data_IF_521817287697
#
_entry.id   IF_521817287697
#
_cell.length_a   1.000
_cell.length_b   1.000
_cell.length_c   1.000
_cell.angle_alpha   90.00
_cell.angle_beta   90.00
_cell.angle_gamma   90.00
#
_symmetry.space_group_name_H-M   'P 1'
#
loop_
_entity.id
_entity.type
_entity.pdbx_description
1 polymer ?
#
# COMPACT_ATOMS: atom_id res chain seq x y z
N UNK A 1 -47.67 -13.51 32.31
CA UNK A 1 -47.96 -11.96 32.35
C UNK A 1 -46.53 -11.57 31.08
N UNK A 2 -47.21 -11.50 29.94
CA UNK A 2 -45.78 -10.94 29.05
C UNK A 2 -46.23 -9.48 28.63
N UNK A 3 -45.81 -7.98 29.39
CA UNK A 3 -46.06 -7.33 28.85
C UNK A 3 -45.59 -6.44 27.62
N UNK A 4 -46.45 -6.78 26.60
CA UNK A 4 -46.04 -6.41 24.75
C UNK A 4 -45.81 -5.14 24.84
N UNK A 5 -44.72 -4.30 24.44
CA UNK A 5 -44.46 -2.91 24.42
C UNK A 5 -45.32 -2.74 22.88
N UNK A 6 -45.72 -1.61 23.17
CA UNK A 6 -46.48 -1.13 21.72
C UNK A 6 -45.31 -0.40 20.67
N UNK A 7 -45.30 -1.02 19.86
CA UNK A 7 -44.73 -0.35 18.25
C UNK A 7 -45.47 0.61 18.06
N UNK A 8 -44.42 2.11 18.18
CA UNK A 8 -45.23 3.93 17.70
C UNK A 8 -45.88 3.73 16.51
N UNK A 9 -46.92 3.88 16.78
CA UNK A 9 -47.89 3.28 14.93
C UNK A 9 -47.68 5.09 14.47
N UNK A 10 -46.83 4.92 13.32
CA UNK A 10 -46.78 6.63 12.65
C UNK A 10 -47.89 7.00 12.19
N UNK A 11 -48.41 7.98 12.94
CA UNK A 11 -49.84 8.39 12.44
C UNK A 11 -49.40 9.72 11.48
N UNK A 12 -50.00 8.73 10.11
CA UNK A 12 -49.97 10.01 9.35
C UNK A 12 -50.83 11.32 9.18
N UNK A 13 -49.73 12.50 9.55
CA UNK A 13 -50.36 13.73 9.21
C UNK A 13 -51.45 13.57 7.58
N UNK A 14 -52.73 13.71 8.65
CA UNK A 14 -54.12 13.93 7.52
C UNK A 14 -53.92 15.44 6.92
N UNK A 15 -52.87 15.84 6.19
CA UNK A 15 -53.15 17.19 6.10
C UNK A 15 -51.86 16.63 4.42
N UNK A 16 -51.48 15.72 3.99
CA UNK A 16 -51.56 15.72 2.82
C UNK A 16 -51.75 15.34 1.52
N UNK A 17 -51.96 16.53 0.46
CA UNK A 17 -53.02 16.62 -0.44
C UNK A 17 -52.57 15.31 -1.04
N UNK A 18 -53.34 14.60 -1.81
CA UNK A 18 -53.11 13.46 -2.69
C UNK A 18 -54.02 13.60 -4.10
N UNK A 19 -53.17 13.75 -5.20
CA UNK A 19 -53.46 13.61 -6.76
C UNK A 19 -53.40 12.72 -7.51
N UNK A 20 -54.84 12.02 -7.73
CA UNK A 20 -54.86 11.50 -8.93
C UNK A 20 -53.71 11.29 -9.94
N UNK A 21 -52.96 10.05 -10.43
CA UNK A 21 -51.74 10.18 -11.50
C UNK A 21 -53.01 10.23 -13.06
N UNK A 22 -51.75 11.08 -13.63
CA UNK A 22 -52.93 11.23 -15.06
C UNK A 22 -52.56 10.77 -16.17
N UNK A 23 -51.54 9.60 -15.89
CA UNK A 23 -50.85 8.40 -16.70
C UNK A 23 -51.95 7.26 -16.12
N UNK A 24 -52.24 7.13 -15.14
CA UNK A 24 -52.99 5.88 -14.41
C UNK A 24 -54.15 6.34 -13.58
N UNK A 25 -55.22 5.88 -13.67
CA UNK A 25 -56.24 7.21 -13.22
C UNK A 25 -56.73 6.29 -11.75
N UNK A 26 -56.24 4.94 -11.62
CA UNK A 26 -56.08 4.20 -10.35
C UNK A 26 -55.35 4.45 -9.21
N UNK A 27 -53.85 4.71 -9.51
CA UNK A 27 -52.98 5.30 -9.05
C UNK A 27 -52.92 6.59 -8.22
N UNK A 28 -52.81 7.02 -6.73
CA UNK A 28 -53.26 7.93 -6.22
C UNK A 28 -51.36 8.38 -6.53
N UNK A 29 -50.89 9.83 -6.13
CA UNK A 29 -49.69 10.17 -5.76
C UNK A 29 -49.67 11.48 -4.80
N UNK A 30 -48.55 11.26 -3.81
CA UNK A 30 -48.64 12.75 -2.74
C UNK A 30 -48.39 14.05 -3.26
N UNK A 31 -48.84 15.13 -2.92
CA UNK A 31 -48.31 15.80 -3.36
C UNK A 31 -47.41 16.81 -2.91
N UNK A 32 -45.97 15.91 -2.39
CA UNK A 32 -45.14 16.46 -1.46
C UNK A 32 -44.15 17.59 -2.70
N UNK A 33 -43.55 18.32 -2.10
CA UNK A 33 -42.23 18.54 -3.05
C UNK A 33 -40.95 18.12 -4.07
N UNK A 34 -40.97 16.71 -3.31
CA UNK A 34 -40.00 15.50 -4.12
C UNK A 34 -40.37 15.47 -5.26
N UNK A 35 -41.63 15.06 -5.27
CA UNK A 35 -42.88 14.53 -6.18
C UNK A 35 -43.19 15.34 -7.27
N UNK A 36 -42.95 16.55 -7.13
CA UNK A 36 -43.06 17.86 -8.10
C UNK A 36 -43.04 17.22 -9.69
N UNK A 37 -41.44 16.22 -10.12
CA UNK A 37 -41.24 16.23 -11.58
C UNK A 37 -42.53 15.13 -11.54
N UNK A 38 -43.26 14.80 -11.18
CA UNK A 38 -44.38 13.33 -11.49
C UNK A 38 -45.41 13.62 -11.36
N UNK A 39 -45.96 14.90 -10.48
CA UNK A 39 -46.95 15.34 -10.62
C UNK A 39 -47.98 16.32 -11.85
N UNK A 40 -47.09 16.28 -12.61
CA UNK A 40 -46.94 17.67 -14.21
C UNK A 40 -48.18 17.04 -14.80
N UNK A 41 -49.02 16.40 -14.55
CA UNK A 41 -49.78 16.24 -15.86
C UNK A 41 -51.54 16.46 -15.29
N UNK A 42 -51.65 17.60 -14.07
CA UNK A 42 -53.37 17.92 -14.41
C UNK A 42 -53.04 19.10 -14.91
N UNK A 43 -54.27 18.73 -16.12
CA UNK A 43 -54.86 20.21 -16.57
C UNK A 43 -56.32 20.00 -16.62
N UNK A 44 -56.84 21.55 -16.31
CA UNK A 44 -57.75 22.01 -16.62
C UNK A 44 -59.11 21.67 -16.21
N UNK A 45 -60.01 22.35 -15.06
CA UNK A 45 -61.30 22.58 -14.30
C UNK A 45 -61.27 23.36 -13.56
N UNK A 46 -61.78 24.67 -13.76
CA UNK A 46 -62.17 25.55 -13.05
C UNK A 46 -61.39 26.75 -12.92
N UNK A 47 -61.50 28.27 -13.29
CA UNK A 47 -60.58 29.33 -13.72
C UNK A 47 -59.01 29.34 -13.39
N UNK A 48 -58.52 29.49 -14.60
CA UNK A 48 -57.21 29.91 -14.54
C UNK A 48 -57.13 31.24 -15.15
N UNK A 49 -56.50 31.61 -14.19
CA UNK A 49 -56.17 33.34 -14.73
C UNK A 49 -54.56 32.97 -15.93
N UNK A 50 -53.95 33.59 -16.26
CA UNK A 50 -53.39 33.54 -17.70
C UNK A 50 -52.23 33.05 -17.31
N UNK A 51 -51.46 33.11 -16.48
CA UNK A 51 -50.57 33.13 -15.34
C UNK A 51 -49.46 31.74 -15.19
N UNK A 52 -50.38 31.16 -14.87
CA UNK A 52 -50.05 29.41 -14.18
C UNK A 52 -49.57 28.51 -15.23
N UNK A 53 -49.02 27.99 -15.88
CA UNK A 53 -48.78 27.53 -17.62
C UNK A 53 -47.37 27.17 -17.97
N UNK A 54 -46.66 27.65 -16.80
CA UNK A 54 -45.49 27.33 -17.38
C UNK A 54 -44.38 27.06 -16.32
N UNK A 55 -43.83 25.78 -16.19
CA UNK A 55 -43.17 24.47 -15.76
C UNK A 55 -42.65 23.28 -16.50
N UNK A 56 -43.46 23.02 -17.05
CA UNK A 56 -43.25 21.69 -17.57
C UNK A 56 -43.40 21.27 -19.04
N UNK A 57 -42.77 22.50 -20.21
CA UNK A 57 -42.61 22.19 -21.54
C UNK A 57 -41.55 21.42 -22.02
N UNK A 58 -40.16 21.57 -20.83
CA UNK A 58 -39.10 21.50 -21.06
C UNK A 58 -38.98 19.84 -21.85
N UNK A 59 -39.05 19.29 -20.46
CA UNK A 59 -39.02 17.38 -21.03
C UNK A 59 -40.13 16.64 -21.79
N UNK A 60 -41.13 17.20 -21.83
CA UNK A 60 -42.01 16.38 -22.90
C UNK A 60 -41.39 17.01 -24.47
N UNK A 61 -41.78 18.14 -24.44
CA UNK A 61 -40.30 18.84 -25.73
C UNK A 61 -39.06 18.21 -25.84
N UNK A 62 -38.20 17.66 -24.94
CA UNK A 62 -37.04 17.09 -24.71
C UNK A 62 -37.30 15.59 -25.48
N UNK A 63 -38.84 14.64 -24.81
CA UNK A 63 -38.73 13.40 -25.53
C UNK A 63 -39.03 13.15 -26.98
N UNK A 64 -40.37 14.39 -27.36
CA UNK A 64 -40.79 14.21 -28.45
C UNK A 64 -39.63 14.91 -29.69
N UNK A 65 -38.53 15.55 -29.51
CA UNK A 65 -37.65 16.03 -30.17
C UNK A 65 -36.55 14.76 -30.48
N UNK A 66 -36.61 14.44 -29.30
CA UNK A 66 -35.75 12.46 -29.55
C UNK A 66 -36.29 11.53 -30.52
N UNK A 67 -37.78 11.71 -30.28
CA UNK A 67 -38.50 10.31 -31.03
C UNK A 67 -38.51 11.58 -32.05
N UNK A 68 -38.23 12.33 -32.80
CA UNK A 68 -38.22 12.89 -34.28
C UNK A 68 -36.98 12.87 -34.80
N UNK A 69 -36.33 12.58 -34.13
CA UNK A 69 -34.25 12.49 -34.07
C UNK A 69 -34.29 10.97 -34.73
N UNK A 70 -35.01 10.41 -33.99
CA UNK A 70 -34.93 8.87 -33.94
C UNK A 70 -35.86 8.49 -35.34
N UNK A 71 -36.98 8.84 -35.42
CA UNK A 71 -37.88 8.49 -36.75
C UNK A 71 -37.07 9.02 -37.70
N UNK A 72 -36.24 10.34 -37.71
CA UNK A 72 -35.69 10.63 -39.04
C UNK A 72 -34.79 10.02 -39.38
N UNK A 73 -34.30 9.12 -38.14
CA UNK A 73 -33.10 8.62 -38.42
C UNK A 73 -33.60 7.02 -38.89
N UNK A 74 -34.24 6.52 -38.52
CA UNK A 74 -35.17 5.38 -39.47
C UNK A 74 -35.17 5.55 -40.80
N UNK A 75 -36.16 6.90 -41.09
CA UNK A 75 -36.45 7.23 -42.45
C UNK A 75 -35.10 7.06 -43.37
N UNK A 76 -34.17 7.92 -43.10
CA UNK A 76 -32.97 7.64 -43.91
C UNK A 76 -32.41 6.32 -44.01
N UNK A 77 -32.53 5.19 -42.47
CA UNK A 77 -32.20 3.98 -42.71
C UNK A 77 -32.92 3.30 -44.18
N UNK A 78 -34.43 3.47 -43.86
CA UNK A 78 -35.36 2.66 -45.17
C UNK A 78 -34.79 3.00 -46.25
N UNK A 79 -34.28 4.62 -46.78
CA UNK A 79 -34.11 5.11 -47.92
C UNK A 79 -32.80 4.43 -48.53
N UNK A 80 -31.88 4.07 -47.62
CA UNK A 80 -30.60 3.31 -48.26
C UNK A 80 -30.65 2.21 -48.38
N UNK A 81 -31.66 1.20 -47.60
CA UNK A 81 -31.50 0.13 -47.91
C UNK A 81 -32.47 -0.17 -49.28
N UNK A 82 -33.46 1.03 -49.57
CA UNK A 82 -33.69 0.83 -51.05
C UNK A 82 -32.89 1.41 -51.89
N UNK A 83 -32.19 2.13 -51.38
CA UNK A 83 -30.93 2.44 -52.75
C UNK A 83 -29.55 1.18 -52.77
N UNK A 84 -29.77 0.60 -51.59
CA UNK A 84 -28.80 -0.83 -51.68
C UNK A 84 -29.67 -1.79 -52.70
N UNK A 85 -31.20 -1.70 -52.43
CA UNK A 85 -31.67 -3.02 -53.01
C UNK A 85 -32.18 -2.35 -54.66
N UNK A 86 -31.43 -1.33 -54.84
CA UNK A 86 -31.51 -0.70 -56.31
C UNK A 86 -30.28 -0.82 -56.86
N UNK A 87 -29.18 -1.18 -56.24
CA UNK A 87 -27.89 -1.96 -56.23
C UNK A 87 -26.83 -0.49 -56.37
N UNK A 88 -27.13 0.41 -55.97
CA UNK A 88 -26.39 1.95 -55.60
C UNK A 88 -25.25 1.71 -54.81
N UNK A 89 -24.16 2.41 -55.01
CA UNK A 89 -23.07 2.30 -53.72
C UNK A 89 -23.48 2.96 -52.67
N UNK A 90 -23.93 3.47 -51.49
CA UNK A 90 -24.04 4.05 -50.56
C UNK A 90 -23.09 3.87 -49.33
N UNK A 91 -22.77 4.72 -48.60
CA UNK A 91 -21.39 5.17 -47.56
C UNK A 91 -22.38 4.34 -46.27
N UNK A 92 -21.12 4.52 -45.83
CA UNK A 92 -21.54 3.90 -43.69
C UNK A 92 -23.07 4.89 -43.39
N UNK A 93 -23.96 3.96 -42.80
CA UNK A 93 -24.96 4.97 -42.20
C UNK A 93 -24.49 6.05 -40.94
N UNK A 94 -24.77 7.12 -40.99
CA UNK A 94 -24.73 7.92 -39.81
C UNK A 94 -24.84 6.66 -38.70
N UNK A 95 -24.19 7.12 -37.32
CA UNK A 95 -24.57 6.80 -36.18
C UNK A 95 -25.96 7.12 -35.37
N UNK A 96 -26.33 6.98 -34.51
CA UNK A 96 -28.15 7.37 -34.37
C UNK A 96 -27.61 8.02 -32.75
N UNK A 97 -28.32 9.58 -33.40
CA UNK A 97 -28.00 10.91 -32.37
C UNK A 97 -28.56 10.49 -31.38
N UNK A 98 -29.31 9.60 -30.79
CA UNK A 98 -30.63 9.18 -29.71
C UNK A 98 -29.30 7.71 -28.79
N UNK A 99 -29.14 7.07 -29.26
CA UNK A 99 -28.46 6.35 -28.88
C UNK A 99 -27.27 6.22 -27.98
N UNK A 100 -27.56 5.80 -26.69
CA UNK A 100 -26.59 5.81 -25.43
C UNK A 100 -24.95 5.27 -26.06
N UNK A 101 -23.78 6.26 -25.80
CA UNK A 101 -22.75 5.96 -26.45
C UNK A 101 -21.81 5.42 -25.25
N UNK A 102 -22.13 4.12 -24.92
CA UNK A 102 -21.21 3.25 -23.99
C UNK A 102 -19.80 3.03 -24.69
N UNK A 103 -19.12 3.53 -23.15
CA UNK A 103 -17.99 3.72 -23.21
C UNK A 103 -17.10 2.08 -22.83
N UNK A 104 -17.26 1.79 -23.46
CA UNK A 104 -16.47 0.08 -23.75
C UNK A 104 -15.57 -0.37 -22.98
N UNK A 105 -14.79 -1.08 -22.53
CA UNK A 105 -13.76 -1.42 -22.26
C UNK A 105 -12.36 -0.86 -22.79
N UNK A 106 -12.57 -0.45 -24.18
CA UNK A 106 -11.57 -0.01 -24.78
C UNK A 106 -11.12 1.23 -25.01
N UNK A 107 -12.27 1.42 -24.38
CA UNK A 107 -12.50 3.54 -24.21
C UNK A 107 -12.26 3.49 -22.76
N UNK A 108 -12.19 3.01 -21.96
CA UNK A 108 -11.68 3.01 -20.61
C UNK A 108 -10.38 2.77 -20.62
N UNK A 109 -10.38 1.73 -21.02
CA UNK A 109 -8.68 1.42 -21.17
C UNK A 109 -7.43 2.25 -21.81
N UNK A 110 -7.99 2.94 -22.56
CA UNK A 110 -7.65 4.55 -23.30
C UNK A 110 -7.68 5.62 -22.48
N UNK A 111 -8.83 5.80 -22.19
CA UNK A 111 -8.46 6.99 -20.94
C UNK A 111 -7.99 6.70 -20.25
N UNK A 112 -7.77 5.08 -18.92
CA UNK A 112 -6.49 4.94 -18.08
C UNK A 112 -5.05 5.44 -18.43
N UNK A 113 -4.73 4.99 -19.79
CA UNK A 113 -3.61 5.39 -20.54
C UNK A 113 -3.36 7.19 -21.04
N UNK A 114 -4.24 7.92 -21.24
CA UNK A 114 -4.08 8.97 -21.21
C UNK A 114 -4.30 9.43 -19.87
N UNK A 115 -5.21 9.35 -18.77
CA UNK A 115 -4.41 9.56 -17.58
C UNK A 115 -3.54 9.00 -17.16
N UNK A 116 -2.35 8.23 -17.03
CA UNK A 116 -1.37 7.71 -16.96
C UNK A 116 -0.15 8.26 -17.82
N UNK A 117 -0.20 8.95 -18.26
CA UNK A 117 0.57 9.79 -19.76
C UNK A 117 0.14 10.98 -19.01
N UNK A 118 -0.77 11.82 -18.48
CA UNK A 118 -0.98 12.97 -18.24
C UNK A 118 -0.19 13.51 -16.73
N UNK A 119 -0.38 12.20 -16.12
CA UNK A 119 0.51 11.93 -14.61
C UNK A 119 1.57 11.98 -14.62
N UNK A 120 2.06 11.68 -15.62
CA UNK A 120 3.78 10.85 -15.68
C UNK A 120 4.83 12.32 -16.40
N UNK A 121 4.12 12.87 -17.34
CA UNK A 121 4.23 14.33 -17.41
C UNK A 121 4.19 15.32 -16.51
N UNK A 122 3.26 15.40 -15.93
CA UNK A 122 3.06 16.42 -15.02
C UNK A 122 4.05 15.99 -13.58
N UNK A 123 4.38 14.21 -13.28
CA UNK A 123 5.33 14.33 -12.62
C UNK A 123 6.78 14.81 -12.68
N UNK A 124 6.78 14.76 -14.01
CA UNK A 124 8.22 15.08 -15.04
C UNK A 124 8.58 17.02 -14.95
N UNK A 125 7.20 17.53 -14.66
CA UNK A 125 7.72 18.81 -14.84
C UNK A 125 7.31 19.43 -13.27
N UNK A 126 6.54 18.76 -12.08
CA UNK A 126 6.72 18.97 -11.00
C UNK A 126 8.02 18.45 -10.12
N UNK A 127 8.65 17.25 -9.83
CA UNK A 127 9.29 16.50 -8.98
C UNK A 127 10.81 16.14 -9.83
N UNK A 128 10.67 16.56 -11.41
CA UNK A 128 11.54 16.17 -12.28
C UNK A 128 11.81 14.69 -12.71
N UNK A 129 10.87 13.47 -11.93
CA UNK A 129 10.59 12.26 -12.33
C UNK A 129 8.96 11.64 -12.77
N UNK A 130 8.79 11.16 -13.88
CA UNK A 130 7.83 10.65 -14.63
C UNK A 130 7.23 9.79 -13.81
N UNK A 131 7.89 9.08 -13.01
CA UNK A 131 7.06 8.18 -11.61
C UNK A 131 6.80 8.66 -9.98
N UNK A 132 6.85 10.40 -10.22
CA UNK A 132 6.58 10.79 -8.53
C UNK A 132 7.52 9.96 -8.07
N UNK A 133 8.96 9.99 -8.38
CA UNK A 133 9.62 9.66 -6.98
C UNK A 133 9.36 8.16 -6.36
N UNK A 134 8.72 7.58 -7.01
CA UNK A 134 8.13 6.42 -6.97
C UNK A 134 9.06 5.13 -6.77
N UNK A 135 9.78 5.27 -5.77
CA UNK A 135 11.23 4.14 -5.86
C UNK A 135 11.12 3.17 -4.77
N UNK A 136 9.73 2.08 -5.81
CA UNK A 136 9.30 0.73 -5.30
C UNK A 136 10.06 0.05 -6.35
N UNK A 137 10.23 -1.21 -5.52
CA UNK A 137 10.72 -2.23 -5.95
C UNK A 137 10.02 -2.81 -7.02
N UNK A 138 8.78 -2.61 -7.08
CA UNK A 138 7.71 -3.53 -8.16
C UNK A 138 7.94 -2.66 -9.11
N UNK A 139 8.26 -2.04 -9.54
CA UNK A 139 8.79 -1.12 -10.70
C UNK A 139 10.33 -1.54 -11.73
N UNK A 140 11.15 -1.91 -10.69
CA UNK A 140 12.44 -1.90 -10.97
C UNK A 140 12.29 -3.70 -11.48
N UNK A 141 12.21 -3.57 -13.29
CA UNK A 141 12.24 -5.15 -13.37
C UNK A 141 13.08 -6.03 -12.78
N UNK A 142 14.87 -5.55 -12.64
CA UNK A 142 15.76 -6.38 -12.26
C UNK A 142 15.18 -7.06 -10.54
N UNK A 143 14.39 -6.27 -9.82
CA UNK A 143 13.39 -7.06 -9.05
C UNK A 143 12.80 -8.72 -8.80
N UNK A 144 12.57 -9.21 -10.38
CA UNK A 144 11.81 -10.11 -10.90
C UNK A 144 12.54 -10.93 -11.35
N UNK A 145 14.08 -10.60 -12.04
CA UNK A 145 14.61 -11.66 -12.73
C UNK A 145 15.83 -11.82 -11.26
N UNK A 146 15.53 -13.34 -10.98
CA UNK A 146 16.32 -14.12 -9.83
C UNK A 146 18.28 -13.41 -10.32
N UNK A 147 17.92 -13.04 -9.21
CA UNK A 147 20.13 -12.55 -9.36
C UNK A 147 20.48 -14.46 -8.89
N UNK A 148 21.17 -15.26 -9.53
CA UNK A 148 21.81 -16.33 -9.35
C UNK A 148 22.83 -15.96 -7.94
N UNK A 149 22.38 -16.88 -6.74
CA UNK A 149 22.86 -16.44 -5.84
C UNK A 149 24.41 -16.54 -5.56
N UNK A 150 25.24 -15.78 -5.78
CA UNK A 150 26.60 -15.87 -5.90
C UNK A 150 27.04 -15.62 -4.70
N UNK A 151 28.08 -17.05 -4.60
CA UNK A 151 29.33 -17.03 -3.43
C UNK A 151 30.32 -16.01 -3.68
N UNK A 152 30.55 -15.75 -2.00
CA UNK A 152 31.36 -14.50 -2.12
C UNK A 152 32.42 -14.86 -1.17
N UNK A 153 33.54 -14.90 -1.30
CA UNK A 153 35.00 -15.02 -0.09
C UNK A 153 34.92 -13.37 0.36
N UNK A 154 35.25 -13.57 1.36
CA UNK A 154 35.73 -12.45 2.24
C UNK A 154 37.10 -11.05 1.70
N UNK A 155 37.93 -11.99 0.43
CA UNK A 155 38.91 -11.59 0.04
C UNK A 155 37.97 -10.65 -1.35
N UNK A 156 37.23 -11.30 -1.50
CA UNK A 156 36.76 -11.01 -3.12
C UNK A 156 35.14 -10.07 -2.66
N UNK A 157 34.62 -9.88 -1.24
CA UNK A 157 33.73 -9.15 -0.75
C UNK A 157 34.96 -7.71 -0.88
N UNK A 158 35.96 -7.84 -0.30
CA UNK A 158 36.44 -6.39 -0.13
C UNK A 158 36.73 -5.81 -1.22
N UNK A 159 37.01 -6.36 -2.42
CA UNK A 159 37.38 -5.78 -3.74
C UNK A 159 36.13 -4.60 -4.27
N UNK A 160 35.08 -4.69 -3.36
CA UNK A 160 33.57 -3.82 -3.46
C UNK A 160 33.18 -3.06 -2.45
N UNK A 161 34.19 -2.66 -2.37
CA UNK A 161 34.27 -0.72 -1.64
C UNK A 161 33.73 0.13 -1.47
N UNK A 162 33.90 0.25 -3.39
CA UNK A 162 33.64 1.59 -3.74
C UNK A 162 34.82 2.91 -4.01
N UNK A 163 35.90 2.01 -3.74
CA UNK A 163 36.89 3.07 -3.39
C UNK A 163 37.10 2.99 -5.23
N UNK A 164 36.92 1.67 -6.12
CA UNK A 164 37.16 2.08 -7.42
C UNK A 164 36.03 2.56 -8.00
N UNK A 165 36.39 3.61 -9.39
CA UNK A 165 35.36 4.05 -9.80
C UNK A 165 34.32 3.04 -10.58
N UNK A 166 33.24 3.36 -10.88
CA UNK A 166 32.53 1.99 -11.87
C UNK A 166 32.49 0.76 -11.09
N UNK A 167 32.91 0.69 -10.01
CA UNK A 167 32.74 -0.97 -9.23
C UNK A 167 31.36 -0.71 -8.51
N UNK A 168 30.49 -1.84 -8.27
CA UNK A 168 28.99 -1.61 -7.30
C UNK A 168 29.58 -1.97 -5.93
N UNK A 169 29.39 -1.21 -5.26
CA UNK A 169 29.30 -1.49 -3.47
C UNK A 169 28.86 -2.27 -2.79
N UNK A 170 28.84 -3.26 -2.36
CA UNK A 170 28.41 -4.46 -1.52
C UNK A 170 28.94 -4.47 -0.51
N UNK A 171 27.61 -5.07 0.05
CA UNK A 171 27.54 -4.95 1.98
C UNK A 171 27.08 -6.20 2.46
N UNK A 172 27.79 -7.45 3.14
CA UNK A 172 27.35 -8.48 3.94
C UNK A 172 26.83 -7.74 5.32
N UNK A 173 25.70 -8.21 5.45
CA UNK A 173 24.61 -7.39 6.86
C UNK A 173 23.67 -8.69 7.21
N UNK A 174 24.03 -10.13 7.62
CA UNK A 174 23.12 -10.90 8.02
C UNK A 174 23.58 -11.68 8.66
N UNK A 175 22.59 -12.97 9.87
CA UNK A 175 23.23 -13.72 10.65
C UNK A 175 23.38 -14.99 9.56
N UNK A 176 23.04 -14.87 8.28
CA UNK A 176 23.06 -16.05 7.21
C UNK A 176 24.49 -15.47 6.40
N UNK A 177 25.19 -14.32 6.33
CA UNK A 177 25.81 -13.88 5.66
C UNK A 177 25.73 -13.29 4.16
N UNK A 178 24.24 -12.86 4.10
CA UNK A 178 23.39 -12.84 2.98
C UNK A 178 24.35 -11.26 2.48
N UNK A 179 24.41 -11.11 1.03
CA UNK A 179 25.55 -10.21 0.87
C UNK A 179 24.45 -9.05 -0.34
N UNK A 180 24.26 -7.87 -0.45
CA UNK A 180 23.65 -6.48 -0.65
C UNK A 180 24.05 -5.70 -1.40
N UNK A 181 23.29 -5.58 -2.41
CA UNK A 181 23.74 -4.35 -3.78
C UNK A 181 23.78 -2.81 -3.09
N UNK A 182 24.47 -2.36 -2.78
CA UNK A 182 24.27 -1.00 -1.75
C UNK A 182 24.47 0.23 -2.81
N UNK A 183 24.85 -0.11 -3.85
CA UNK A 183 26.00 1.09 -4.96
C UNK A 183 25.22 2.36 -4.87
N UNK A 184 23.31 2.15 -4.08
CA UNK A 184 22.78 3.90 -4.83
C UNK A 184 22.69 4.28 -3.38
N UNK A 185 23.30 3.49 -2.26
CA UNK A 185 22.78 4.43 -1.24
C UNK A 185 23.95 5.54 -0.55
N UNK A 186 23.86 6.13 -0.93
CA UNK A 186 25.03 7.59 -1.08
C UNK A 186 25.38 7.46 0.42
N UNK A 187 24.96 6.52 1.91
CA UNK A 187 25.86 6.95 2.87
C UNK A 187 26.76 5.40 2.79
N UNK A 188 26.81 4.68 1.79
CA UNK A 188 27.87 3.43 1.94
C UNK A 188 29.03 4.08 0.98
N UNK A 189 28.66 5.25 -0.31
CA UNK A 189 29.47 5.31 -1.26
C UNK A 189 31.07 5.87 -0.50
N UNK A 190 32.05 6.27 -0.86
CA UNK A 190 32.72 7.08 -0.77
C UNK A 190 32.88 8.25 0.23
N UNK A 191 33.34 8.76 1.47
CA UNK A 191 32.61 9.69 2.12
C UNK A 191 31.81 9.48 3.13
N UNK A 192 31.06 8.96 2.84
CA UNK A 192 29.61 8.29 3.68
C UNK A 192 29.40 8.08 5.17
N UNK A 193 29.11 8.28 5.72
CA UNK A 193 28.58 7.79 7.32
C UNK A 193 28.76 6.01 7.16
N UNK A 194 28.24 5.45 6.48
CA UNK A 194 28.47 4.11 6.33
C UNK A 194 29.36 3.48 5.22
N UNK A 195 30.28 3.79 4.92
CA UNK A 195 31.18 4.01 3.79
C UNK A 195 32.75 3.01 4.30
N UNK A 196 32.57 2.42 5.77
CA UNK A 196 33.51 1.79 6.65
C UNK A 196 32.62 0.35 6.74
N UNK A 197 31.92 -0.08 5.97
CA UNK A 197 31.23 -1.34 6.02
C UNK A 197 31.42 -2.07 4.59
N UNK A 198 31.55 -0.87 3.91
CA UNK A 198 31.69 -1.46 2.43
C UNK A 198 32.55 -2.52 2.04
N UNK A 199 32.27 -3.37 1.13
CA UNK A 199 33.35 -4.85 0.72
C UNK A 199 33.16 -5.55 2.24
N UNK A 200 32.52 -5.57 3.52
CA UNK A 200 33.26 -6.21 4.65
C UNK A 200 32.06 -7.04 5.04
N UNK A 201 31.71 -8.08 6.27
CA UNK A 201 30.71 -8.39 7.28
C UNK A 201 30.80 -7.44 8.07
N UNK A 202 29.45 -6.82 8.75
CA UNK A 202 29.43 -5.97 9.22
C UNK A 202 28.00 -6.64 10.25
N UNK A 203 27.91 -7.72 10.69
CA UNK A 203 26.98 -8.29 10.86
C UNK A 203 26.90 -7.93 12.24
N UNK A 204 27.98 -8.63 13.10
CA UNK A 204 27.86 -7.73 14.39
C UNK A 204 27.84 -6.66 15.01
N UNK A 205 28.11 -5.78 14.35
CA UNK A 205 27.98 -4.41 14.47
C UNK A 205 26.78 -3.67 14.28
N UNK A 206 25.91 -4.24 13.43
CA UNK A 206 24.52 -3.90 13.54
C UNK A 206 23.82 -4.51 14.60
N UNK A 207 23.67 -5.65 15.09
CA UNK A 207 23.30 -5.88 16.26
C UNK A 207 23.51 -5.07 17.87
N UNK A 208 25.10 -4.73 17.78
CA UNK A 208 25.56 -4.03 18.78
C UNK A 208 25.68 -2.64 18.84
N UNK A 209 25.47 -2.52 17.58
CA UNK A 209 25.72 -1.07 17.50
C UNK A 209 27.15 -0.39 17.72
N UNK A 210 28.30 -1.33 17.82
CA UNK A 210 29.61 -0.68 17.76
C UNK A 210 30.12 -0.74 15.97
N UNK A 211 29.97 0.71 15.53
CA UNK A 211 30.32 0.49 14.14
C UNK A 211 31.46 0.40 13.39
N UNK A 212 32.36 0.55 14.45
CA UNK A 212 34.12 1.01 14.32
C UNK A 212 34.97 -0.69 14.82
N UNK A 213 34.21 -1.04 15.99
CA UNK A 213 34.78 -1.82 16.57
C UNK A 213 34.57 -3.70 15.89
N UNK A 214 32.91 -3.68 15.48
CA UNK A 214 32.86 -5.07 15.76
C UNK A 214 32.30 -5.26 14.12
N UNK A 215 33.15 -5.07 13.13
CA UNK A 215 33.13 -5.20 11.81
C UNK A 215 33.71 -6.41 11.93
N UNK A 216 32.76 -7.52 12.35
CA UNK A 216 33.24 -9.03 12.00
C UNK A 216 31.67 -9.87 12.24
N UNK A 217 31.80 -10.88 11.37
CA UNK A 217 30.34 -11.74 11.74
C UNK A 217 30.24 -12.42 12.48
N UNK A 218 31.35 -12.31 13.47
CA UNK A 218 30.74 -13.54 14.60
C UNK A 218 30.06 -12.78 15.39
N UNK A 219 28.82 -13.96 15.67
CA UNK A 219 27.60 -13.05 16.42
C UNK A 219 27.71 -13.60 17.81
N UNK A 220 28.83 -14.83 18.37
CA UNK A 220 29.12 -15.36 19.29
C UNK A 220 28.61 -14.26 20.55
N UNK A 221 28.13 -14.49 21.58
CA UNK A 221 28.33 -13.74 22.69
C UNK A 221 27.15 -12.23 22.55
N UNK A 222 26.20 -12.19 21.92
CA UNK A 222 24.91 -11.07 21.59
C UNK A 222 24.05 -11.81 22.35
N UNK A 223 23.39 -10.20 23.48
CA UNK A 223 22.16 -10.24 23.97
C UNK A 223 20.98 -10.37 23.19
N UNK A 224 20.33 -11.40 23.28
CA UNK A 224 18.81 -11.35 22.63
C UNK A 224 18.13 -10.16 22.19
N UNK A 225 18.57 -8.56 22.94
CA UNK A 225 18.34 -7.60 22.34
C UNK A 225 19.19 -7.19 20.96
N UNK A 226 20.30 -7.40 21.30
CA UNK A 226 21.20 -7.54 19.98
C UNK A 226 20.72 -8.18 19.19
N UNK A 227 20.82 -9.60 19.40
CA UNK A 227 20.01 -10.48 18.38
C UNK A 227 18.74 -9.88 17.34
N UNK A 228 17.93 -9.24 18.04
CA UNK A 228 16.26 -8.41 17.72
C UNK A 228 16.97 -7.64 16.86
N UNK A 229 17.78 -7.17 17.26
CA UNK A 229 18.43 -5.82 16.06
C UNK A 229 19.08 -6.50 15.07
N UNK A 230 19.58 -7.89 14.98
CA UNK A 230 20.09 -8.08 13.85
C UNK A 230 18.80 -8.50 12.72
N UNK A 231 18.04 -8.99 13.25
CA UNK A 231 17.05 -9.87 12.74
C UNK A 231 16.15 -8.26 11.92
N UNK A 232 15.90 -7.19 12.87
CA UNK A 232 15.69 -6.54 12.33
C UNK A 232 16.47 -5.58 11.18
N UNK A 233 17.72 -5.07 11.13
CA UNK A 233 18.49 -4.78 10.02
C UNK A 233 18.41 -6.30 8.84
N UNK A 234 18.38 -7.42 8.74
CA UNK A 234 18.14 -8.10 7.94
C UNK A 234 16.94 -8.24 6.92
N UNK A 235 15.66 -7.38 7.72
CA UNK A 235 14.29 -7.33 7.06
C UNK A 235 14.39 -6.15 6.45
N UNK A 236 15.37 -5.01 6.93
CA UNK A 236 15.16 -3.76 6.29
C UNK A 236 15.97 -4.02 5.30
N UNK A 237 17.19 -4.76 5.22
CA UNK A 237 17.55 -4.69 3.65
C UNK A 237 16.87 -5.12 3.16
N UNK A 238 16.49 -6.82 3.57
CA UNK A 238 15.29 -7.84 2.60
C UNK A 238 14.20 -7.03 2.12
N UNK A 239 13.98 -5.71 2.36
CA UNK A 239 12.48 -4.69 2.32
C UNK A 239 13.12 -3.63 1.58
N UNK A 240 14.01 -3.29 1.58
CA UNK A 240 14.49 -1.45 1.16
C UNK A 240 14.52 -1.77 -0.70
N UNK A 241 13.83 -0.61 -0.66
CA UNK A 241 13.53 -0.34 -2.42
C UNK A 241 14.47 -0.14 -3.44
N UNK A 242 15.63 0.41 -2.93
CA UNK A 242 17.19 0.31 -3.50
C UNK A 242 18.01 -0.28 -3.43
N UNK A 243 18.00 -1.52 -2.20
CA UNK A 243 19.09 -2.52 -2.20
C UNK A 243 18.67 -3.81 -2.55
N UNK A 244 19.62 -4.51 -3.29
CA UNK A 244 18.78 -5.78 -4.10
C UNK A 244 19.64 -7.17 -3.53
N UNK A 245 19.16 -8.54 -3.11
CA UNK A 245 19.99 -9.67 -1.98
C UNK A 245 20.82 -9.79 -4.09
N UNK A 246 22.30 -9.74 -3.62
CA UNK A 246 22.75 -10.65 -4.86
C UNK A 246 23.41 -11.81 -3.94
N UNK A 247 23.37 -12.09 -2.98
CA UNK A 247 24.45 -13.67 -2.84
C UNK A 247 24.70 -13.61 -1.43
N UNK A 248 25.53 -15.03 -1.04
CA UNK A 248 25.94 -14.94 0.33
C UNK A 248 27.97 -14.83 0.50
N UNK A 249 28.11 -14.69 1.35
CA UNK A 249 29.63 -14.51 1.85
C UNK A 249 29.74 -16.20 2.36
N UNK A 250 30.66 -16.55 2.38
CA UNK A 250 31.12 -17.63 2.87
C UNK A 250 32.27 -17.18 4.13
N UNK A 251 32.11 -17.99 5.00
CA UNK A 251 33.31 -17.70 6.09
C UNK A 251 33.79 -18.56 6.04
N UNK A 252 34.44 -18.65 6.89
CA UNK A 252 35.20 -19.45 7.54
C UNK A 252 35.19 -20.13 9.13
N UNK A 253 34.78 -21.17 9.28
CA UNK A 253 34.44 -21.61 10.50
C UNK A 253 35.47 -20.49 11.96
N UNK A 254 34.66 -20.10 12.94
CA UNK A 254 35.35 -19.30 14.07
C UNK A 254 35.54 -20.20 14.77
N UNK A 255 37.09 -20.21 15.21
CA UNK A 255 37.41 -21.18 16.44
C UNK A 255 36.66 -20.91 17.80
N UNK A 256 36.03 -21.60 18.28
CA UNK A 256 35.41 -21.66 19.41
C UNK A 256 36.38 -20.90 20.92
N UNK A 257 37.90 -21.03 20.39
CA UNK A 257 38.81 -20.41 21.65
C UNK A 257 39.27 -18.85 21.44
N UNK A 258 39.13 -18.69 20.85
CA UNK A 258 39.41 -16.66 20.07
C UNK A 258 38.56 -15.93 21.03
N UNK A 259 39.14 -14.88 21.61
CA UNK A 259 38.33 -14.54 22.40
C UNK A 259 37.20 -13.97 21.73
N UNK A 260 36.07 -13.52 22.40
CA UNK A 260 35.20 -12.83 21.52
C UNK A 260 35.03 -10.93 21.85
N UNK A 261 34.69 -10.57 21.01
CA UNK A 261 34.59 -9.11 20.14
C UNK A 261 34.15 -8.55 21.92
N UNK A 262 35.20 -7.66 22.17
CA UNK A 262 34.67 -6.50 23.27
C UNK A 262 33.85 -5.47 23.05
N UNK A 263 32.35 -5.47 23.98
CA UNK A 263 31.79 -4.44 23.23
C UNK A 263 32.02 -2.98 23.78
N UNK A 264 31.73 -1.77 22.44
CA UNK A 264 32.10 -0.83 22.75
C UNK A 264 31.51 0.02 24.27
N UNK A 265 30.05 -0.09 24.59
CA UNK A 265 29.46 0.31 25.87
C UNK A 265 30.58 -0.70 26.97
N UNK A 266 31.05 0.03 27.99
CA UNK A 266 31.69 -0.05 29.01
C UNK A 266 30.41 -1.04 29.80
N UNK A 267 29.26 -0.69 30.13
CA UNK A 267 28.63 -1.43 30.66
C UNK A 267 28.12 -2.66 30.56
N UNK A 268 28.23 -3.22 29.16
CA UNK A 268 28.01 -4.64 28.33
C UNK A 268 29.26 -5.23 28.42
N UNK A 269 30.67 -4.85 28.58
CA UNK A 269 31.93 -5.18 28.46
C UNK A 269 32.50 -5.95 29.47
N UNK A 270 31.76 -5.56 30.69
CA UNK A 270 31.78 -6.07 32.14
C UNK A 270 30.81 -7.35 32.64
N UNK A 271 29.84 -7.57 31.58
CA UNK A 271 28.84 -8.47 31.71
C UNK A 271 29.20 -9.35 30.69
N UNK A 272 30.42 -9.40 29.61
CA UNK A 272 30.56 -10.37 28.69
C UNK A 272 32.17 -10.75 28.84
N UNK A 273 32.52 -10.37 29.49
CA UNK A 273 34.26 -10.64 30.01
C UNK A 273 34.24 -11.67 30.56
N UNK A 274 35.80 -12.11 30.35
CA UNK A 274 35.87 -14.05 31.31
C UNK A 274 35.46 -13.94 32.46
N UNK A 275 34.87 -14.62 32.50
CA UNK A 275 34.31 -15.01 33.65
C UNK A 275 35.61 -15.26 34.93
N UNK A 276 36.22 -14.32 35.76
CA UNK A 276 36.40 -14.58 36.64
C UNK A 276 36.00 -15.41 37.58
N UNK A 277 36.20 -16.79 37.74
CA UNK A 277 35.98 -17.47 38.89
C UNK A 277 36.61 -16.73 40.27
N UNK A 278 35.41 -16.24 40.65
CA UNK A 278 35.98 -14.90 42.02
C UNK A 278 34.39 -15.30 42.60
N UNK A 279 34.79 -17.16 43.69
CA UNK A 279 33.78 -17.73 44.87
C UNK A 279 32.67 -16.54 45.08
N UNK A 280 31.79 -16.81 44.78
CA UNK A 280 30.56 -16.81 45.77
C UNK A 280 30.27 -17.34 46.92
N UNK A 281 30.68 -16.37 48.29
CA UNK A 281 30.53 -16.72 49.59
C UNK A 281 29.31 -17.38 49.45
N UNK A 282 29.48 -18.94 49.87
CA UNK A 282 28.23 -19.64 50.65
C UNK A 282 27.42 -19.17 51.43
N UNK A 283 26.25 -19.14 51.15
CA UNK A 283 25.10 -18.39 52.06
C UNK A 283 25.24 -19.88 53.48
N UNK A 284 25.80 -19.54 54.07
CA UNK A 284 25.72 -20.20 55.35
C UNK A 284 24.56 -19.96 56.59
N UNK A 285 23.87 -20.45 56.45
CA UNK A 285 22.70 -20.71 57.75
C UNK A 285 23.46 -20.76 58.86
N UNK A 286 22.86 -19.13 59.41
CA UNK A 286 22.87 -19.20 60.66
C UNK A 286 22.30 -19.92 61.79
N UNK A 287 23.10 -20.96 62.47
CA UNK A 287 22.58 -22.08 63.09
C UNK A 287 23.03 -21.80 64.89
N UNK A 288 21.62 -21.44 64.86
CA UNK A 288 20.97 -21.35 66.57
C UNK A 288 22.08 -22.03 67.27
N UNK A 289 22.26 -21.09 68.40
CA UNK A 289 23.26 -21.05 70.02
C UNK A 289 22.65 -20.98 70.76
N UNK A 290 21.90 -22.17 72.13
CA UNK A 290 21.07 -22.01 73.06
C UNK A 290 21.32 -21.54 74.37
N UNK A 291 20.70 -21.50 75.26
CA UNK A 291 21.03 -20.58 76.34
C UNK A 291 19.85 -21.73 77.20
N UNK A 292 20.07 -22.22 77.91
CA UNK A 292 19.74 -23.31 78.85
C UNK A 292 19.17 -22.71 80.15
N UNK A 293 17.69 -22.62 80.93
CA UNK A 293 17.13 -22.79 82.17
C UNK A 293 16.78 -23.99 82.75
N UNK A 294 17.15 -24.71 82.97
CA UNK A 294 16.79 -25.77 84.35
C UNK A 294 15.61 -25.15 85.08
N UNK A 295 14.90 -25.90 85.01
CA UNK A 295 13.89 -26.22 86.24
C UNK A 295 13.73 -27.94 86.13
N UNK A 296 13.72 -28.41 88.23
CA UNK A 296 13.92 -29.64 88.20
C UNK A 296 12.35 -30.35 88.42
N UNK A 297 12.70 -31.63 88.38
CA UNK A 297 11.54 -32.07 88.33
C UNK A 297 10.48 -32.59 89.83
N UNK A 298 9.20 -33.02 90.04
CA UNK A 298 8.67 -33.51 90.99
C UNK A 298 7.31 -32.08 91.43
#
# INVERSE_FOLDING_TARGET
MVEAHDRPTHKEDTTKSTTRNATLPIRTVSTKPANRPFLAYVHVGSSCTEADQVTVPRYKEHRDRQEALHAAWLKKKEDREERIARGEKVGPLEPDPTAQKEVGLLGLLKLILYMTIIVAIAGKFITGSFTWEYHSKWLLLKTYWPTGQRLFSERLLSEFDGTVPGKPIYLAASIDGDVYDVTKGLAYQPGGSYSFFAGIDAARAFGTGCFKEHRTHDIRGLDDNEMKSLVHWKHFYAEHATYFKIGRVLHKPIDPATPIPEHCDPKKRTKNGPASRTDSPISSSEMKGDGKTQHREL
#
